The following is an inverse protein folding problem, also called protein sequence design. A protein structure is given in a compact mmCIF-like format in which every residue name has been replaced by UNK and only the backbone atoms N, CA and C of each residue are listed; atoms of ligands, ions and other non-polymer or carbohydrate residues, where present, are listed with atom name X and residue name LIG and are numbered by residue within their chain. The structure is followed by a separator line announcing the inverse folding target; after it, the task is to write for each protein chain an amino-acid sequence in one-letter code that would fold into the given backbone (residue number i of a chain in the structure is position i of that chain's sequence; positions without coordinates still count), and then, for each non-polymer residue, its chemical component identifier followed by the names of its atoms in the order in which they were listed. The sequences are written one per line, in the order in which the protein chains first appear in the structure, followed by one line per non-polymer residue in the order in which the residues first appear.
data_IF_149771898012
#
_entry.id   IF_149771898012
#
_cell.length_a   1.000
_cell.length_b   1.000
_cell.length_c   1.000
_cell.angle_alpha   90.00
_cell.angle_beta   90.00
_cell.angle_gamma   90.00
#
_symmetry.space_group_name_H-M   'P 1'
#
loop_
_entity.id
_entity.type
_entity.pdbx_description
1 polymer ?
#
# COMPACT_ATOMS: atom_id res chain seq x y z
N UNK A 1 -25.79 -2.34 0.82
CA UNK A 1 -24.12 -2.50 1.55
C UNK A 1 -23.21 -2.74 0.95
N UNK A 2 -23.68 -3.63 -0.79
CA UNK A 2 -22.54 -3.97 -1.42
C UNK A 2 -22.16 -2.92 -2.15
N UNK A 3 -23.19 -1.70 -2.62
CA UNK A 3 -23.25 -0.52 -3.01
C UNK A 3 -22.25 0.58 -2.14
N UNK A 4 -22.42 0.95 -1.01
CA UNK A 4 -21.56 1.79 0.05
C UNK A 4 -20.27 0.83 -0.15
N UNK A 5 -19.99 -0.22 -0.54
CA UNK A 5 -18.70 -0.23 -0.65
C UNK A 5 -18.13 0.01 -2.03
N UNK A 6 -18.47 -0.45 -3.07
CA UNK A 6 -18.26 -0.02 -4.12
C UNK A 6 -17.92 1.56 -4.60
N UNK A 7 -18.81 2.45 -4.02
CA UNK A 7 -18.88 3.81 -3.98
C UNK A 7 -17.57 4.17 -2.74
N UNK A 8 -16.97 3.98 -2.14
CA UNK A 8 -15.99 4.08 -1.20
C UNK A 8 -14.59 3.69 -1.71
N UNK A 9 -14.66 2.41 -2.77
CA UNK A 9 -13.74 2.42 -3.63
C UNK A 9 -13.30 3.17 -4.65
N UNK A 10 -14.32 3.34 -5.51
CA UNK A 10 -14.40 4.40 -6.20
C UNK A 10 -13.97 5.83 -5.85
N UNK A 11 -14.28 6.16 -4.98
CA UNK A 11 -13.65 7.49 -4.24
C UNK A 11 -11.72 7.52 -3.79
N UNK A 12 -11.19 6.57 -3.36
CA UNK A 12 -9.97 5.95 -2.99
C UNK A 12 -9.70 5.93 -4.17
N UNK A 13 -9.86 5.52 -5.33
CA UNK A 13 -9.18 5.60 -6.45
C UNK A 13 -8.94 6.61 -7.16
N UNK A 14 -10.05 7.56 -7.26
CA UNK A 14 -9.95 8.92 -7.39
C UNK A 14 -9.39 9.32 -6.50
N UNK A 15 -9.11 9.79 -5.27
CA UNK A 15 -8.03 10.31 -4.82
C UNK A 15 -6.39 9.88 -5.26
N UNK A 16 -6.38 8.59 -4.82
CA UNK A 16 -4.66 7.83 -5.51
C UNK A 16 -4.65 8.56 -7.43
N UNK A 17 -5.57 8.80 -7.88
CA UNK A 17 -5.11 9.09 -9.38
C UNK A 17 -4.95 10.54 -9.61
N UNK A 18 -5.45 11.39 -8.32
CA UNK A 18 -4.61 12.80 -8.08
C UNK A 18 -3.62 13.00 -7.71
N UNK A 19 -2.55 12.43 -6.88
CA UNK A 19 -1.57 12.19 -6.96
C UNK A 19 -0.61 12.05 -8.05
N UNK A 20 -0.53 12.67 -8.80
CA UNK A 20 0.25 12.63 -9.96
C UNK A 20 1.84 12.42 -9.79
N UNK A 21 2.55 12.58 -9.01
CA UNK A 21 4.12 12.00 -8.42
C UNK A 21 4.22 11.68 -6.76
N UNK A 22 4.60 10.51 -6.52
CA UNK A 22 4.65 9.96 -5.23
C UNK A 22 6.63 10.28 -5.31
N UNK A 23 6.58 10.79 -3.93
CA UNK A 23 8.25 10.64 -4.24
C UNK A 23 8.63 9.87 -3.36
N UNK A 24 10.28 9.44 -3.53
CA UNK A 24 10.72 8.42 -2.99
C UNK A 24 10.78 8.56 -1.39
N UNK A 25 10.55 9.13 -0.79
CA UNK A 25 10.39 9.78 0.49
C UNK A 25 8.86 8.82 0.73
N UNK A 26 7.92 9.18 0.06
CA UNK A 26 6.39 9.17 0.13
C UNK A 26 5.91 7.49 0.15
N UNK A 27 6.87 6.84 -0.84
CA UNK A 27 7.22 4.97 -0.78
C UNK A 27 7.59 4.62 0.21
N UNK A 28 8.76 5.21 0.45
CA UNK A 28 9.54 4.64 1.67
C UNK A 28 8.76 4.43 3.34
N UNK A 29 8.04 5.86 3.12
CA UNK A 29 7.33 5.85 4.75
C UNK A 29 5.89 4.47 4.74
N UNK A 30 4.92 4.69 3.50
CA UNK A 30 4.21 3.53 3.20
C UNK A 30 4.62 2.03 3.36
N UNK A 31 6.29 1.73 3.03
CA UNK A 31 6.66 0.47 2.55
C UNK A 31 6.63 0.46 3.78
N UNK A 32 7.13 1.16 5.14
CA UNK A 32 7.15 1.04 6.46
C UNK A 32 5.97 0.44 7.31
N UNK A 33 5.22 1.21 6.62
CA UNK A 33 3.88 0.80 7.67
C UNK A 33 3.66 -0.33 7.12
N UNK A 34 3.25 -0.33 5.75
CA UNK A 34 2.51 -2.28 5.28
C UNK A 34 3.66 -3.12 5.47
N UNK A 35 5.48 -2.92 5.90
CA UNK A 35 5.85 -3.97 6.68
C UNK A 35 5.44 -4.21 7.91
N UNK A 36 5.02 -3.09 8.97
CA UNK A 36 4.58 -3.33 9.98
C UNK A 36 3.20 -4.16 10.26
N UNK A 37 2.10 -3.68 9.35
CA UNK A 37 0.83 -4.03 9.54
C UNK A 37 1.24 -5.62 8.93
N UNK A 38 1.79 -6.17 8.22
CA UNK A 38 1.76 -7.52 7.86
C UNK A 38 2.88 -8.49 8.83
N UNK A 39 3.36 -7.72 9.72
CA UNK A 39 4.06 -8.18 10.89
C UNK A 39 3.13 -8.25 11.98
N UNK A 40 2.16 -7.69 11.97
CA UNK A 40 0.78 -7.56 13.23
C UNK A 40 -0.08 -8.80 12.80
N UNK A 41 0.06 -8.61 11.44
CA UNK A 41 -1.19 -9.77 11.21
C UNK A 41 -0.67 -10.87 10.89
N UNK A 42 0.51 -11.64 11.65
CA UNK A 42 1.37 -12.75 12.16
C UNK A 42 1.62 -13.37 10.74
N UNK A 43 1.75 -12.19 9.38
CA UNK A 43 2.68 -12.81 8.47
C UNK A 43 3.90 -13.42 8.18
N UNK A 44 4.61 -14.24 7.62
CA UNK A 44 5.98 -14.69 7.61
C UNK A 44 6.98 -13.36 7.27
N UNK A 45 7.61 -13.19 7.76
CA UNK A 45 8.86 -12.24 7.45
C UNK A 45 9.42 -12.47 5.91
N UNK A 46 9.88 -13.67 5.87
CA UNK A 46 10.45 -13.68 4.54
C UNK A 46 9.74 -13.44 3.40
N UNK A 47 7.86 -13.84 3.20
CA UNK A 47 7.13 -13.12 2.66
C UNK A 47 6.98 -11.53 2.75
N UNK A 48 7.52 -10.76 4.14
CA UNK A 48 6.97 -9.66 3.98
C UNK A 48 8.17 -9.04 3.18
N UNK A 49 9.67 -9.43 3.63
CA UNK A 49 10.45 -8.59 2.70
C UNK A 49 10.57 -8.95 2.13
N UNK A 50 10.61 -10.18 1.02
CA UNK A 50 9.98 -10.07 -0.45
C UNK A 50 9.15 -9.26 -1.41
N UNK A 51 8.12 -8.77 -0.59
CA UNK A 51 6.61 -8.09 -0.79
C UNK A 51 7.39 -6.76 -0.72
N UNK A 52 8.16 -5.95 0.14
CA UNK A 52 8.73 -4.88 -0.16
C UNK A 52 9.48 -4.52 -0.75
N UNK A 53 10.65 -5.39 -0.65
CA UNK A 53 11.91 -5.61 -1.68
C UNK A 53 10.89 -5.14 -3.13
N UNK A 54 10.04 -5.93 -3.63
CA UNK A 54 9.35 -6.09 -4.90
C UNK A 54 9.25 -5.04 -5.07
N UNK A 55 8.14 -4.10 -4.45
CA UNK A 55 7.56 -2.67 -4.26
C UNK A 55 8.55 -1.88 -4.54
N UNK A 56 9.33 -1.93 -3.84
CA UNK A 56 10.29 -0.90 -3.85
C UNK A 56 11.04 -0.77 -5.11
N UNK A 57 11.59 -1.82 -5.65
CA UNK A 57 12.08 -1.82 -7.07
C UNK A 57 11.14 -1.42 -8.01
N UNK A 58 9.82 -0.96 -8.19
CA UNK A 58 8.87 -1.03 -9.18
C UNK A 58 8.38 0.62 -9.08
N UNK A 59 9.22 1.07 -7.54
CA UNK A 59 8.62 2.43 -7.31
C UNK A 59 9.08 3.82 -7.71
#
# INVERSE_FOLDING_TARGET
MFESLSDKLQETFRRLAGKGRLSEADVNEGLREVRLALLEADVNYRVVKDLVKRIGERA
#
